data_IF_777856454076
#
_entry.id   IF_777856454076
#
_cell.length_a   1.000
_cell.length_b   1.000
_cell.length_c   1.000
_cell.angle_alpha   90.00
_cell.angle_beta   90.00
_cell.angle_gamma   90.00
#
_symmetry.space_group_name_H-M   'P 1'
#
loop_
_entity.id
_entity.type
_entity.pdbx_description
1 polymer ?
#
# COMPACT_ATOMS: atom_id res chain seq x y z
N UNK A 1 -7.58 59.84 34.14
CA UNK A 1 -8.92 59.25 34.47
C UNK A 1 -8.11 58.01 33.16
N UNK A 2 -7.84 56.87 33.64
CA UNK A 2 -7.51 55.80 32.25
C UNK A 2 -9.09 54.79 32.04
N UNK A 3 -9.71 55.18 31.20
CA UNK A 3 -11.18 54.46 30.70
C UNK A 3 -10.80 53.29 29.94
N UNK A 4 -10.90 52.23 31.06
CA UNK A 4 -10.85 50.87 30.55
C UNK A 4 -11.82 50.87 28.88
N UNK A 5 -11.64 50.72 28.09
CA UNK A 5 -12.69 49.83 26.97
C UNK A 5 -12.89 48.73 27.17
N UNK A 6 -14.28 48.70 27.78
CA UNK A 6 -14.66 46.56 27.50
C UNK A 6 -15.10 46.26 26.32
N UNK A 7 -14.65 45.73 26.41
CA UNK A 7 -15.13 44.42 24.52
C UNK A 7 -16.62 44.43 24.99
N UNK A 8 -17.35 44.85 23.72
CA UNK A 8 -18.55 44.56 23.68
C UNK A 8 -18.92 43.33 22.99
N UNK A 9 -20.78 43.11 23.86
CA UNK A 9 -20.98 41.10 23.31
C UNK A 9 -21.20 41.44 21.65
N UNK A 10 -21.02 42.55 21.15
CA UNK A 10 -21.03 42.80 19.77
C UNK A 10 -20.15 42.28 19.31
N UNK A 11 -19.26 42.58 19.41
CA UNK A 11 -17.58 42.87 18.97
C UNK A 11 -17.09 41.13 19.07
N UNK A 12 -17.46 40.91 20.24
CA UNK A 12 -17.41 38.87 20.17
C UNK A 12 -17.71 38.13 19.67
N UNK A 13 -19.31 38.51 19.31
CA UNK A 13 -20.17 37.97 18.65
C UNK A 13 -20.01 37.70 17.25
N UNK A 14 -19.47 38.74 16.54
CA UNK A 14 -18.98 39.11 15.11
C UNK A 14 -17.67 38.32 14.70
N UNK A 15 -16.75 38.57 15.73
CA UNK A 15 -15.43 37.60 16.00
C UNK A 15 -15.78 36.02 15.59
N UNK A 16 -16.44 35.57 16.29
CA UNK A 16 -16.73 34.01 16.32
C UNK A 16 -17.38 34.11 15.17
N UNK A 17 -18.29 34.44 14.50
CA UNK A 17 -18.57 34.21 13.82
C UNK A 17 -18.07 34.47 12.42
N UNK A 18 -16.93 35.09 12.21
CA UNK A 18 -16.08 35.57 11.34
C UNK A 18 -15.19 33.99 11.29
N UNK A 19 -14.16 33.88 12.27
CA UNK A 19 -13.73 32.63 12.69
C UNK A 19 -14.52 30.60 12.63
N UNK A 20 -15.80 31.04 12.50
CA UNK A 20 -17.15 30.19 12.24
C UNK A 20 -16.88 29.69 10.49
N UNK A 21 -17.03 31.19 9.61
CA UNK A 21 -17.02 30.53 8.35
C UNK A 21 -15.67 30.27 8.10
N UNK A 22 -14.39 31.10 7.93
CA UNK A 22 -12.93 30.58 7.99
C UNK A 22 -12.75 29.21 8.18
N UNK A 23 -13.13 28.50 9.38
CA UNK A 23 -12.67 27.10 9.64
C UNK A 23 -13.18 26.28 8.83
N UNK A 24 -14.78 26.52 8.57
CA UNK A 24 -15.25 25.32 7.60
C UNK A 24 -14.69 25.58 5.95
N UNK A 25 -14.37 26.41 5.51
CA UNK A 25 -13.03 26.31 4.66
C UNK A 25 -12.11 25.54 4.54
N UNK A 26 -11.55 25.90 5.17
CA UNK A 26 -10.36 25.50 5.94
C UNK A 26 -10.05 23.68 5.86
N UNK A 27 -11.66 23.24 6.67
CA UNK A 27 -12.01 21.94 7.07
C UNK A 27 -12.22 21.09 5.62
N UNK A 28 -12.84 21.75 5.01
CA UNK A 28 -12.87 21.02 3.45
C UNK A 28 -11.85 21.11 2.70
N UNK A 29 -10.79 22.01 2.52
CA UNK A 29 -9.70 21.62 2.07
C UNK A 29 -8.60 20.86 2.50
N UNK A 30 -8.73 20.89 3.82
CA UNK A 30 -7.87 19.81 4.66
C UNK A 30 -8.31 18.28 4.42
N UNK A 31 -9.00 18.13 4.21
CA UNK A 31 -10.00 16.61 3.77
C UNK A 31 -9.44 16.19 2.80
N UNK A 32 -9.26 16.83 1.62
CA UNK A 32 -9.01 16.81 -0.37
C UNK A 32 -7.36 16.65 0.07
N UNK A 33 -6.70 17.81 1.34
CA UNK A 33 -4.91 17.71 1.29
C UNK A 33 -5.03 16.00 1.93
N UNK A 34 -5.38 15.66 2.51
CA UNK A 34 -5.44 14.55 3.61
C UNK A 34 -5.22 13.39 2.60
N UNK A 35 -6.06 13.45 1.65
CA UNK A 35 -6.60 12.34 0.70
C UNK A 35 -5.75 12.11 -0.27
N UNK A 36 -5.05 13.42 -0.71
CA UNK A 36 -3.71 13.29 -1.62
C UNK A 36 -2.46 12.90 -1.18
N UNK A 37 -2.62 13.23 0.01
CA UNK A 37 -1.16 12.99 1.20
C UNK A 37 -1.62 11.44 1.46
N UNK A 38 -2.52 10.86 1.89
CA UNK A 38 -2.85 9.30 1.34
C UNK A 38 -2.28 8.39 0.30
N UNK A 39 -3.30 9.04 -0.90
CA UNK A 39 -2.41 8.49 -2.16
C UNK A 39 -1.14 8.56 -2.47
N UNK A 40 -0.30 9.52 -1.92
CA UNK A 40 0.96 9.77 -2.27
C UNK A 40 1.90 8.94 -1.60
N UNK A 41 1.24 8.60 -0.36
CA UNK A 41 1.78 7.34 0.47
C UNK A 41 1.74 5.74 0.31
N UNK A 42 0.15 5.99 -0.49
CA UNK A 42 0.34 4.70 -1.04
C UNK A 42 1.28 4.44 -2.22
N UNK A 43 1.29 5.29 -3.26
CA UNK A 43 2.24 5.28 -4.46
C UNK A 43 3.68 4.93 -4.38
N UNK A 44 4.31 5.54 -3.21
CA UNK A 44 5.58 5.66 -2.51
C UNK A 44 5.41 3.91 -2.18
N UNK A 45 4.80 3.45 -1.10
CA UNK A 45 4.73 2.44 -0.64
C UNK A 45 4.44 1.15 -1.64
N UNK A 46 3.98 1.28 -2.97
CA UNK A 46 4.09 0.26 -3.84
C UNK A 46 4.97 0.47 -4.45
N UNK A 47 6.04 1.50 -5.06
CA UNK A 47 7.06 1.71 -5.57
C UNK A 47 8.55 1.10 -5.20
N UNK A 48 8.08 1.07 -3.40
CA UNK A 48 9.15 0.21 -2.79
C UNK A 48 8.86 -1.32 -2.73
N UNK A 49 7.86 -1.19 -2.80
CA UNK A 49 7.18 -2.98 -2.83
C UNK A 49 7.93 -3.45 -4.14
N UNK A 50 7.53 -3.15 -5.15
CA UNK A 50 8.15 -3.23 -6.87
C UNK A 50 9.60 -3.31 -6.47
N UNK A 51 10.30 -2.38 -6.03
CA UNK A 51 11.53 -2.86 -6.14
C UNK A 51 12.11 -4.09 -5.23
N UNK A 52 11.85 -4.11 -4.09
CA UNK A 52 11.80 -5.18 -3.28
C UNK A 52 11.43 -6.77 -3.56
N UNK A 53 10.16 -6.75 -4.58
CA UNK A 53 9.72 -7.61 -4.94
C UNK A 53 11.04 -8.50 -6.20
N UNK A 54 11.34 -7.36 -7.31
CA UNK A 54 12.49 -7.20 -7.86
C UNK A 54 13.41 -8.04 -7.17
N UNK A 55 14.10 -7.79 -6.42
CA UNK A 55 15.00 -8.40 -5.29
C UNK A 55 15.24 -9.52 -5.17
N UNK A 56 13.63 -9.41 -4.34
CA UNK A 56 13.30 -11.30 -3.69
C UNK A 56 13.22 -11.86 -5.28
N UNK A 57 12.02 -11.52 -5.97
CA UNK A 57 12.49 -12.91 -7.35
C UNK A 57 13.67 -12.99 -7.96
N UNK A 58 14.86 -12.20 -8.02
CA UNK A 58 16.03 -12.88 -8.16
C UNK A 58 16.82 -13.19 -7.31
N UNK A 59 16.34 -13.37 -5.74
CA UNK A 59 17.69 -14.14 -4.70
C UNK A 59 16.64 -14.75 -4.90
N UNK A 60 15.15 -15.08 -4.91
CA UNK A 60 14.89 -16.70 -4.77
C UNK A 60 14.37 -17.64 -6.31
N UNK A 61 14.93 -17.23 -7.06
CA UNK A 61 14.49 -17.74 -8.58
C UNK A 61 15.46 -18.82 -9.12
N UNK A 62 16.37 -19.48 -8.30
CA UNK A 62 16.78 -20.93 -8.09
C UNK A 62 17.42 -21.43 -6.68
N UNK A 63 16.37 -21.62 -5.97
CA UNK A 63 16.99 -21.99 -4.23
C UNK A 63 18.09 -22.03 -4.05
N UNK A 64 19.21 -20.63 -3.62
CA UNK A 64 20.27 -20.65 -3.25
C UNK A 64 20.61 -21.40 -1.92
N UNK A 65 21.45 -22.36 -1.65
CA UNK A 65 21.08 -22.74 -0.24
C UNK A 65 22.49 -22.26 0.54
N UNK A 66 21.74 -21.25 1.34
CA UNK A 66 22.68 -20.65 2.62
C UNK A 66 21.81 -20.53 4.20
N UNK A 67 22.12 -21.77 4.44
CA UNK A 67 22.60 -22.07 6.14
C UNK A 67 21.49 -21.08 6.88
N UNK A 68 20.29 -21.49 7.01
CA UNK A 68 19.62 -21.25 8.12
C UNK A 68 19.90 -22.07 9.58
N UNK A 69 20.95 -22.59 10.32
CA UNK A 69 20.61 -22.70 11.32
C UNK A 69 19.85 -23.67 12.48
N UNK A 70 19.73 -25.07 11.20
CA UNK A 70 19.06 -26.04 11.63
C UNK A 70 20.11 -27.52 11.46
N UNK A 71 21.04 -28.09 12.00
CA UNK A 71 21.29 -29.66 11.70
C UNK A 71 20.58 -30.58 11.45
N UNK A 72 19.48 -30.32 10.41
CA UNK A 72 18.98 -32.00 10.43
C UNK A 72 18.04 -31.90 9.07
N UNK A 73 17.29 -30.72 8.82
CA UNK A 73 16.08 -30.09 8.02
C UNK A 73 16.66 -30.12 6.57
N UNK A 74 16.99 -30.54 5.72
CA UNK A 74 16.98 -29.75 4.48
C UNK A 74 15.44 -29.40 3.89
N UNK A 75 15.16 -27.90 4.08
CA UNK A 75 13.79 -27.47 3.38
C UNK A 75 14.23 -27.76 2.02
N UNK A 76 13.53 -28.75 1.89
CA UNK A 76 13.70 -29.27 0.16
C UNK A 76 12.75 -28.26 -0.60
N UNK A 77 13.89 -28.19 -1.86
CA UNK A 77 13.19 -26.98 -2.68
C UNK A 77 12.53 -28.94 -3.98
N UNK A 78 11.93 -28.64 -3.35
CA UNK A 78 11.03 -30.34 -3.52
C UNK A 78 9.63 -31.03 -2.69
N UNK A 79 9.19 -29.33 -3.20
CA UNK A 79 6.90 -29.31 -3.13
C UNK A 79 7.01 -28.74 -4.67
N UNK A 80 6.05 -29.07 -4.91
CA UNK A 80 5.26 -28.88 -6.18
C UNK A 80 5.30 -27.47 -6.73
N UNK A 81 6.19 -26.30 -5.47
CA UNK A 81 5.83 -24.82 -5.45
C UNK A 81 7.37 -24.89 -6.62
N UNK A 82 7.07 -24.30 -7.86
CA UNK A 82 8.43 -23.25 -8.06
C UNK A 82 8.81 -22.17 -7.30
N UNK A 83 9.63 -21.97 -6.73
CA UNK A 83 9.73 -20.92 -5.92
C UNK A 83 9.97 -19.49 -6.74
N UNK A 84 9.03 -19.37 -7.47
CA UNK A 84 9.01 -18.03 -8.51
C UNK A 84 7.61 -17.32 -7.46
N UNK A 85 7.93 -16.58 -6.94
CA UNK A 85 6.98 -15.29 -5.90
C UNK A 85 6.27 -15.75 -4.92
N UNK A 86 6.67 -17.19 -4.38
CA UNK A 86 5.70 -17.72 -3.22
C UNK A 86 6.63 -17.34 -1.97
N UNK A 87 5.60 -16.49 -1.00
CA UNK A 87 6.13 -15.72 0.10
C UNK A 87 6.41 -14.52 -0.15
N UNK A 88 5.93 -14.10 -1.33
CA UNK A 88 6.48 -12.64 -1.59
C UNK A 88 5.64 -12.22 -1.29
N UNK A 89 4.00 -11.99 -0.73
CA UNK A 89 2.97 -11.35 -0.20
C UNK A 89 3.13 -11.75 1.51
N UNK A 90 4.13 -11.99 1.62
CA UNK A 90 4.34 -12.47 3.03
C UNK A 90 5.27 -11.34 3.96
N UNK A 91 5.33 -11.06 5.02
CA UNK A 91 6.36 -10.12 5.81
C UNK A 91 7.45 -11.29 6.72
N UNK A 92 8.09 -12.30 5.95
CA UNK A 92 8.68 -13.02 6.29
C UNK A 92 10.01 -13.08 5.32
N UNK A 93 11.60 -13.65 5.29
CA UNK A 93 12.81 -13.77 5.16
C UNK A 93 12.54 -14.97 4.42
N UNK A 94 12.67 -15.25 2.77
CA UNK A 94 12.93 -16.90 2.26
C UNK A 94 13.92 -16.16 1.56
N UNK A 95 15.30 -17.30 1.47
CA UNK A 95 16.27 -17.30 0.37
C UNK A 95 17.58 -16.24 1.25
N UNK A 96 16.65 -15.12 2.11
CA UNK A 96 18.05 -14.19 2.43
C UNK A 96 17.27 -12.57 2.07
N UNK A 97 16.32 -12.98 1.48
CA UNK A 97 15.57 -11.67 1.15
C UNK A 97 14.07 -11.75 1.74
N UNK A 98 13.80 -10.47 2.29
CA UNK A 98 12.11 -10.05 2.34
C UNK A 98 11.52 -10.13 1.27
N UNK A 99 9.85 -10.52 1.66
CA UNK A 99 9.04 -10.50 1.13
C UNK A 99 8.57 -8.59 1.29
N UNK A 100 7.67 -8.52 0.17
CA UNK A 100 6.90 -7.18 -0.14
C UNK A 100 5.81 -6.72 1.14
N UNK A 101 5.16 -7.67 1.72
CA UNK A 101 3.99 -7.75 2.71
C UNK A 101 4.12 -6.52 3.83
N UNK A 102 5.12 -6.25 4.44
CA UNK A 102 5.51 -4.54 5.24
C UNK A 102 5.03 -3.58 4.33
N UNK A 103 5.89 -3.84 2.92
CA UNK A 103 5.56 -2.67 1.90
C UNK A 103 3.77 -2.50 1.68
N UNK A 104 2.69 -3.25 1.38
CA UNK A 104 1.76 -3.64 1.10
C UNK A 104 0.78 -3.36 2.55
N UNK A 105 0.96 -3.66 3.58
CA UNK A 105 0.59 -3.66 4.60
C UNK A 105 0.79 -1.81 4.85
N UNK A 106 1.86 -1.18 4.72
CA UNK A 106 1.93 -0.10 4.95
C UNK A 106 0.81 1.03 3.95
N UNK A 107 0.99 0.46 2.80
CA UNK A 107 -0.20 1.36 1.56
C UNK A 107 -1.48 0.88 2.21
N UNK A 108 -2.00 -0.50 2.49
CA UNK A 108 -3.47 -0.20 2.77
C UNK A 108 -3.65 0.12 4.29
N UNK A 109 -2.87 0.51 5.20
CA UNK A 109 -2.75 1.70 6.18
C UNK A 109 -2.80 2.69 5.61
N UNK A 110 -2.52 3.08 5.00
CA UNK A 110 -2.45 4.29 4.45
C UNK A 110 -3.72 4.99 3.10
N UNK A 111 -4.35 3.73 2.88
CA UNK A 111 -6.12 3.70 2.23
C UNK A 111 -6.79 3.85 3.21
N UNK A 112 -6.78 2.83 4.93
CA UNK A 112 -7.23 3.07 6.03
C UNK A 112 -7.79 1.88 6.24
N UNK A 113 -7.12 0.64 5.31
CA UNK A 113 -7.13 -0.59 6.03
C UNK A 113 -6.35 -1.01 6.62
N UNK A 114 -7.03 -1.73 7.71
CA UNK A 114 -6.10 -2.71 8.63
C UNK A 114 -5.00 -4.00 8.15
N UNK A 115 -5.72 -4.04 6.82
CA UNK A 115 -4.51 -5.81 6.68
C UNK A 115 -4.77 -5.45 5.23
N UNK A 116 -3.85 -6.35 4.14
CA UNK A 116 -4.40 -6.66 3.03
C UNK A 116 -4.29 -8.12 3.09
N UNK A 117 -5.00 -8.87 2.19
CA UNK A 117 -5.81 -9.82 1.69
C UNK A 117 -4.50 -10.98 0.56
N UNK A 118 -4.13 -11.99 0.39
CA UNK A 118 -3.68 -12.60 -0.78
C UNK A 118 -4.30 -13.60 -1.22
N UNK A 119 -3.92 -13.61 -1.74
CA UNK A 119 -4.77 -15.13 -3.19
C UNK A 119 -6.30 -14.80 -3.55
N UNK A 120 -6.49 -13.72 -3.62
CA UNK A 120 -8.19 -13.05 -3.40
C UNK A 120 -8.14 -12.07 -4.47
N UNK A 121 -9.78 -12.16 -4.99
CA UNK A 121 -10.07 -11.65 -5.93
C UNK A 121 -10.29 -10.23 -5.17
N UNK A 122 -9.83 -8.30 -6.16
CA UNK A 122 -9.94 -7.33 -5.47
C UNK A 122 -11.05 -6.96 -5.41
N UNK A 123 -11.06 -5.98 -4.46
CA UNK A 123 -12.38 -5.06 -4.15
C UNK A 123 -12.29 -3.55 -3.33
N UNK A 124 -12.96 -2.96 -3.81
CA UNK A 124 -12.82 -1.21 -3.36
C UNK A 124 -12.49 -1.07 -1.52
N UNK A 125 -12.48 -2.04 -0.82
CA UNK A 125 -12.62 -1.87 0.43
C UNK A 125 -11.57 -2.84 1.39
N UNK A 126 -10.10 -3.35 -0.09
CA UNK A 126 -9.62 -4.27 0.52
C UNK A 126 -8.26 -4.14 -0.91
N UNK A 127 -6.70 -4.16 -0.04
CA UNK A 127 -5.76 -4.26 -0.36
C UNK A 127 -5.51 -5.74 -0.97
N UNK A 128 -4.95 -6.01 -1.78
CA UNK A 128 -4.98 -7.34 -2.38
C UNK A 128 -3.42 -7.59 -3.13
N UNK A 129 -3.11 -9.01 -2.73
CA UNK A 129 -1.69 -9.38 -3.23
C UNK A 129 -1.55 -10.56 -3.50
N UNK A 130 -1.29 -10.90 -5.08
CA UNK A 130 -1.60 -11.70 -5.73
C UNK A 130 -0.24 -12.31 -6.17
N UNK A 131 -0.05 -13.63 -6.27
CA UNK A 131 1.44 -14.38 -6.28
C UNK A 131 1.58 -15.73 -7.27
N UNK A 132 2.12 -15.71 -8.08
CA UNK A 132 1.90 -17.12 -8.68
C UNK A 132 3.35 -17.29 -8.77
N UNK A 133 4.01 -18.69 -10.54
CA UNK A 133 5.15 -18.91 -10.01
C UNK A 133 5.92 -18.20 -10.99
N UNK A 134 6.60 -17.19 -10.36
CA UNK A 134 7.54 -15.95 -10.50
C UNK A 134 6.72 -14.79 -11.21
N UNK A 135 5.89 -14.19 -10.98
CA UNK A 135 4.88 -13.21 -11.02
C UNK A 135 4.12 -13.10 -10.47
N UNK A 136 3.94 -11.94 -9.89
CA UNK A 136 2.75 -11.47 -8.92
C UNK A 136 2.32 -9.85 -8.75
N UNK A 137 1.27 -9.53 -8.76
CA UNK A 137 0.41 -7.91 -8.59
C UNK A 137 -0.28 -7.60 -7.02
N UNK A 138 0.44 -6.55 -6.69
CA UNK A 138 -0.53 -6.13 -5.97
C UNK A 138 -1.23 -4.51 -6.00
N UNK A 139 -2.67 -4.44 -5.67
CA UNK A 139 -3.26 -3.70 -6.10
C UNK A 139 -3.73 -3.18 -4.59
N UNK A 140 -3.67 -1.41 -4.64
CA UNK A 140 -4.20 -0.73 -3.33
C UNK A 140 -5.49 0.16 -3.41
N UNK A 141 -7.02 0.71 -3.10
CA UNK A 141 -7.28 1.18 -3.24
C UNK A 141 -7.17 2.96 -2.92
N UNK A 142 -7.35 3.50 -3.78
CA UNK A 142 -6.79 4.84 -3.32
C UNK A 142 -8.25 5.66 -2.54
N UNK A 143 -8.06 6.87 -2.02
CA UNK A 143 -8.54 7.76 -2.11
C UNK A 143 -9.37 8.82 -2.80
N UNK A 144 -10.34 8.28 -3.07
CA UNK A 144 -11.32 9.29 -3.99
C UNK A 144 -11.66 8.00 -5.27
N UNK A 145 -11.10 6.81 -5.60
CA UNK A 145 -11.76 5.56 -5.87
C UNK A 145 -10.57 5.34 -6.64
N UNK A 146 -11.11 4.33 -7.49
CA UNK A 146 -10.13 3.53 -7.96
C UNK A 146 -8.85 2.76 -7.51
N UNK A 147 -7.65 2.33 -8.28
CA UNK A 147 -6.92 1.39 -7.45
C UNK A 147 -5.63 2.08 -7.72
N UNK A 148 -4.68 1.86 -7.26
CA UNK A 148 -2.99 1.98 -7.73
C UNK A 148 -2.64 0.23 -7.29
N UNK A 149 -2.22 -0.04 -8.71
CA UNK A 149 -1.71 -1.31 -8.95
C UNK A 149 0.06 -1.68 -9.19
N UNK A 150 0.57 -2.48 -8.93
CA UNK A 150 2.22 -3.04 -9.37
C UNK A 150 2.18 -3.83 -9.35
N UNK A 151 3.14 -4.47 -10.62
CA UNK A 151 2.80 -6.00 -11.05
C UNK A 151 4.46 -6.17 -11.45
N UNK A 152 4.96 -7.52 -11.59
CA UNK A 152 6.43 -7.51 -12.31
C UNK A 152 6.13 -8.67 -13.62
N UNK A 153 5.27 -8.12 -14.73
CA UNK A 153 5.23 -8.40 -15.69
C UNK A 153 5.09 -7.53 -17.22
N UNK A 154 4.73 -6.39 -16.56
CA UNK A 154 4.94 -5.33 -17.32
C UNK A 154 6.05 -4.29 -17.15
N UNK A 155 7.37 -4.39 -18.00
CA UNK A 155 8.67 -4.22 -17.87
C UNK A 155 8.47 -2.67 -18.62
N UNK A 156 7.50 -2.20 -19.07
CA UNK A 156 7.67 -0.86 -19.61
C UNK A 156 7.25 0.54 -18.73
N UNK A 157 6.41 0.02 -17.49
CA UNK A 157 5.92 1.14 -16.39
C UNK A 157 5.33 0.47 -15.54
N UNK A 158 5.91 0.34 -14.47
CA UNK A 158 5.13 -0.93 -13.67
C UNK A 158 4.42 -0.32 -12.30
N UNK A 159 4.11 0.92 -12.67
CA UNK A 159 3.11 1.91 -11.85
C UNK A 159 2.18 2.16 -12.80
N UNK A 160 0.77 2.01 -12.20
CA UNK A 160 -0.52 2.10 -13.12
C UNK A 160 -1.67 2.66 -12.40
N UNK A 161 -2.31 2.91 -12.47
CA UNK A 161 -3.70 3.31 -11.74
C UNK A 161 -4.37 2.57 -12.85
N UNK A 162 -4.88 1.85 -11.71
CA UNK A 162 -5.45 0.16 -12.80
C UNK A 162 -7.00 0.93 -13.28
N UNK A 163 -7.45 0.68 -14.45
CA UNK A 163 -8.66 0.51 -15.44
C UNK A 163 -9.95 -0.01 -14.73
N UNK A 164 -9.50 -1.41 -13.91
CA UNK A 164 -10.47 -2.49 -13.19
C UNK A 164 -9.94 -2.66 -12.01
N UNK A 165 -10.26 -3.59 -11.16
CA UNK A 165 -9.46 -4.37 -10.10
C UNK A 165 -9.29 -5.32 -10.50
N UNK A 166 -8.12 -6.10 -9.66
CA UNK A 166 -8.05 -7.53 -9.67
C UNK A 166 -9.12 -8.59 -9.96
N UNK A 167 -9.78 -9.39 -10.73
CA UNK A 167 -11.15 -10.23 -11.27
C UNK A 167 -10.66 -11.28 -10.74
N UNK A 168 -9.68 -12.10 -10.33
CA UNK A 168 -9.51 -13.14 -10.38
C UNK A 168 -8.38 -13.58 -8.90
N UNK A 169 -8.36 -14.19 -8.27
CA UNK A 169 -7.39 -14.40 -7.26
C UNK A 169 -5.91 -15.32 -8.00
N UNK A 170 -5.96 -15.46 -9.68
CA UNK A 170 -5.10 -16.01 -10.45
C UNK A 170 -4.72 -14.81 -11.01
N UNK A 171 -4.69 -13.55 -10.76
CA UNK A 171 -4.45 -12.52 -11.39
C UNK A 171 -3.20 -12.20 -11.21
N UNK A 172 -2.06 -11.66 -11.63
CA UNK A 172 -0.91 -11.47 -11.61
C UNK A 172 -0.16 -10.29 -12.44
N UNK A 173 -0.84 -9.67 -13.00
CA UNK A 173 -0.89 -8.82 -14.01
C UNK A 173 -1.94 -7.52 -13.78
N UNK A 174 -2.35 -6.15 -13.60
CA UNK A 174 -2.95 -5.60 -13.51
C UNK A 174 -3.69 -4.97 -14.81
N UNK A 175 -4.91 -4.60 -14.31
CA UNK A 175 -6.01 -4.28 -15.79
C UNK A 175 -6.53 -3.15 -15.85
#
# INVERSE_FOLDING_TARGET
MNLKKGFTLIELLVVIAIIGVLASVVLAALNDARDKGANAAIKQNLANALRQGIIYLETNTACPNTYMGNPGAPLPCSGPLNPGAAGICDNATYGGAKGIGEMVEAAAKAAGLSNYSKQVVGAPGQATCNYGSGNWAVEVPLKGGGFWCVDTQDQGTPFYRAASSLTSNSDRSCQ
#
